data_IF_747840278407
#
_entry.id   IF_747840278407
#
_cell.length_a   1.000
_cell.length_b   1.000
_cell.length_c   1.000
_cell.angle_alpha   90.00
_cell.angle_beta   90.00
_cell.angle_gamma   90.00
#
_symmetry.space_group_name_H-M   'P 1'
#
loop_
_entity.id
_entity.type
_entity.pdbx_description
1 polymer ?
#
# COMPACT_ATOMS: atom_id res chain seq x y z
N UNK A 1 0.39 11.21 1.76
CA UNK A 1 0.17 9.92 2.68
C UNK A 1 -1.18 9.65 2.52
N UNK A 2 -1.22 7.90 2.38
CA UNK A 2 -2.52 7.33 2.42
C UNK A 2 -3.47 8.43 3.52
N UNK A 3 -2.97 8.26 4.74
CA UNK A 3 -4.04 9.00 5.31
C UNK A 3 -4.33 10.46 5.28
N UNK A 4 -3.55 11.12 4.48
CA UNK A 4 -4.24 12.56 3.67
C UNK A 4 -5.39 12.09 2.63
N UNK A 5 -5.12 10.74 2.21
CA UNK A 5 -6.33 10.85 0.89
C UNK A 5 -7.64 10.45 1.58
N UNK A 6 -7.11 9.06 2.22
CA UNK A 6 -8.47 8.67 3.25
C UNK A 6 -9.35 9.86 3.66
N UNK A 7 -8.64 11.24 4.60
CA UNK A 7 -9.20 12.02 5.13
C UNK A 7 -9.65 12.90 4.18
N UNK A 8 -9.56 12.60 3.26
CA UNK A 8 -9.65 13.90 1.97
C UNK A 8 -10.75 13.13 1.51
N UNK A 9 -11.24 11.70 0.91
CA UNK A 9 -12.14 10.83 0.57
C UNK A 9 -13.08 10.48 1.80
N UNK A 10 -12.78 10.80 3.08
CA UNK A 10 -14.37 10.76 3.98
C UNK A 10 -14.70 12.00 4.15
N UNK A 11 -14.09 13.23 4.25
CA UNK A 11 -14.35 14.79 4.17
C UNK A 11 -15.40 14.76 2.60
N UNK A 12 -15.06 14.61 2.13
CA UNK A 12 -15.73 14.70 0.74
C UNK A 12 -17.28 14.09 0.44
N UNK A 13 -17.77 13.10 1.44
CA UNK A 13 -18.61 11.79 1.65
C UNK A 13 -19.51 12.69 2.56
N UNK A 14 -18.93 12.84 3.69
CA UNK A 14 -19.84 13.31 5.29
C UNK A 14 -20.29 12.67 6.09
N UNK A 15 -21.62 12.12 6.65
CA UNK A 15 -21.88 11.52 7.51
C UNK A 15 -22.25 9.99 6.27
N UNK A 16 -21.58 8.68 6.80
CA UNK A 16 -21.95 7.63 6.68
C UNK A 16 -23.51 7.31 6.79
N UNK A 17 -23.75 6.44 5.85
CA UNK A 17 -25.28 5.74 6.53
C UNK A 17 -25.29 4.38 7.24
N UNK A 18 -24.43 3.71 7.42
CA UNK A 18 -23.98 2.65 7.66
C UNK A 18 -22.15 2.50 7.77
N UNK A 19 -21.75 1.54 8.40
CA UNK A 19 -20.04 0.84 9.08
C UNK A 19 -20.20 0.73 7.44
N UNK A 20 -20.44 -0.27 6.71
CA UNK A 20 -20.13 -0.97 5.20
C UNK A 20 -20.08 0.17 3.98
N UNK A 21 -21.09 1.19 4.24
CA UNK A 21 -20.81 2.37 3.30
C UNK A 21 -19.46 2.97 3.53
N UNK A 22 -18.58 3.29 4.73
CA UNK A 22 -17.56 4.09 5.33
C UNK A 22 -16.54 2.97 4.68
N UNK A 23 -16.79 1.55 4.76
CA UNK A 23 -15.26 0.86 4.62
C UNK A 23 -15.68 1.11 3.45
N UNK A 24 -16.38 0.52 2.50
CA UNK A 24 -16.31 0.59 1.03
C UNK A 24 -15.26 2.07 0.40
N UNK A 25 -15.71 3.16 1.06
CA UNK A 25 -15.34 4.24 0.91
C UNK A 25 -13.84 3.85 1.41
N UNK A 26 -13.11 4.20 2.73
CA UNK A 26 -11.82 3.31 2.51
C UNK A 26 -11.08 2.48 1.34
N UNK A 27 -11.79 1.45 1.29
CA UNK A 27 -11.42 1.05 0.31
C UNK A 27 -10.90 1.37 -1.31
N UNK A 28 -12.40 1.85 -1.47
CA UNK A 28 -11.97 2.62 -2.99
C UNK A 28 -11.42 3.47 -3.01
N UNK A 29 -10.80 4.10 -1.52
CA UNK A 29 -9.49 5.31 -1.52
C UNK A 29 -8.28 5.47 -1.53
N UNK A 30 -8.26 4.09 -0.82
CA UNK A 30 -6.57 3.03 -1.17
C UNK A 30 -6.82 2.30 -2.17
N UNK A 31 -7.33 1.35 -2.90
CA UNK A 31 -7.40 1.23 -4.18
C UNK A 31 -7.04 2.22 -5.43
N UNK A 32 -7.41 3.34 -5.40
CA UNK A 32 -7.58 4.75 -6.27
C UNK A 32 -5.77 4.95 -6.37
N UNK A 33 -5.00 4.43 -4.99
CA UNK A 33 -3.93 4.86 -5.43
C UNK A 33 -2.48 4.57 -6.20
N UNK A 34 -2.97 3.41 -6.81
CA UNK A 34 -2.21 2.67 -7.87
C UNK A 34 -2.86 1.94 -8.85
N UNK A 35 -4.11 2.57 -9.00
CA UNK A 35 -4.98 1.60 -10.05
C UNK A 35 -4.47 0.39 -11.46
N UNK A 36 -3.88 1.42 -11.77
CA UNK A 36 -2.72 0.54 -13.02
C UNK A 36 -1.57 -0.53 -12.30
N UNK A 37 -1.23 -0.28 -11.01
CA UNK A 37 0.00 -1.13 -10.36
C UNK A 37 1.58 -0.89 -10.58
N UNK A 38 1.44 0.76 -11.49
CA UNK A 38 2.89 0.78 -12.12
C UNK A 38 3.52 1.47 -11.22
N UNK A 39 2.94 2.02 -10.13
CA UNK A 39 3.67 2.73 -8.84
C UNK A 39 4.54 2.23 -8.35
N UNK A 40 3.63 0.62 -8.03
CA UNK A 40 4.44 -0.63 -7.03
C UNK A 40 5.72 -1.09 -7.95
N UNK A 41 5.55 -1.18 -9.24
CA UNK A 41 6.90 -1.55 -10.35
C UNK A 41 7.83 -0.38 -10.06
N UNK A 42 7.66 0.56 -10.54
CA UNK A 42 8.52 1.88 -10.31
C UNK A 42 9.61 1.65 -8.78
N UNK A 43 8.64 1.75 -7.89
CA UNK A 43 9.60 1.40 -6.72
C UNK A 43 9.92 0.61 -6.28
N UNK A 44 9.41 -1.01 -6.71
CA UNK A 44 10.42 -2.18 -6.72
C UNK A 44 12.28 -1.93 -6.99
N UNK A 45 12.30 -1.74 -8.21
CA UNK A 45 13.33 -1.11 -8.79
C UNK A 45 14.75 -0.53 -8.09
N UNK A 46 14.49 0.50 -7.15
CA UNK A 46 15.47 1.13 -6.06
C UNK A 46 15.53 0.00 -4.92
N UNK A 47 14.64 -1.05 -4.74
CA UNK A 47 15.26 -1.78 -3.35
C UNK A 47 16.70 -2.90 -2.82
N UNK A 48 17.07 -2.85 -4.75
CA UNK A 48 17.82 -4.59 -4.77
C UNK A 48 19.14 -4.21 -3.37
N UNK A 49 19.54 -3.23 -3.72
CA UNK A 49 20.83 -2.57 -2.35
C UNK A 49 20.19 -3.19 -1.02
N UNK A 50 19.49 -2.34 -0.62
CA UNK A 50 18.61 -2.57 0.86
C UNK A 50 18.12 -4.11 1.27
N UNK A 51 17.67 -4.80 0.02
CA UNK A 51 17.42 -6.16 -0.08
C UNK A 51 18.61 -6.96 0.25
N UNK A 52 19.49 -6.67 -0.54
CA UNK A 52 21.13 -7.25 -0.06
C UNK A 52 21.34 -7.21 1.26
N UNK A 53 21.47 -6.37 2.08
CA UNK A 53 21.34 -5.61 3.43
C UNK A 53 20.48 -6.32 3.90
N UNK A 54 19.10 -6.47 4.08
CA UNK A 54 18.29 -7.83 4.91
C UNK A 54 18.74 -8.82 4.76
N UNK A 55 19.25 -9.48 3.62
CA UNK A 55 19.37 -10.80 3.12
C UNK A 55 20.65 -11.12 4.11
N UNK A 56 21.45 -10.18 4.47
CA UNK A 56 22.61 -10.64 5.35
C UNK A 56 22.12 -10.48 7.00
N UNK A 57 21.06 -9.69 7.54
CA UNK A 57 20.76 -8.89 8.73
C UNK A 57 20.04 -9.82 8.92
N UNK A 58 18.85 -10.68 8.58
CA UNK A 58 17.59 -11.58 8.34
C UNK A 58 18.18 -12.88 7.52
N UNK A 59 19.54 -13.44 8.15
CA UNK A 59 19.64 -14.76 7.09
C UNK A 59 18.48 -15.95 7.45
N UNK A 60 18.17 -16.35 5.97
CA UNK A 60 17.14 -17.32 5.68
C UNK A 60 15.78 -17.06 6.27
N UNK A 61 15.53 -15.67 6.27
CA UNK A 61 13.87 -15.30 6.45
C UNK A 61 13.53 -14.57 4.88
N UNK A 62 14.16 -13.93 3.84
CA UNK A 62 13.72 -13.68 2.75
C UNK A 62 14.31 -14.25 1.49
N UNK A 63 14.93 -15.53 1.72
CA UNK A 63 15.69 -16.28 0.86
C UNK A 63 14.79 -17.54 0.69
N UNK A 64 14.32 -17.90 1.82
CA UNK A 64 13.39 -18.79 1.45
C UNK A 64 12.31 -19.31 0.70
N UNK A 65 11.70 -18.17 0.49
CA UNK A 65 10.69 -17.96 -1.37
C UNK A 65 11.49 -17.66 -2.85
N UNK A 66 12.93 -17.91 -2.55
CA UNK A 66 13.64 -17.38 -3.27
C UNK A 66 13.89 -19.03 -4.29
N UNK A 67 13.33 -19.72 -5.47
CA UNK A 67 13.56 -20.91 -6.03
C UNK A 67 13.82 -20.06 -7.37
#
# INVERSE_FOLDING_TARGET
SVNARIRRAVRARGHFPNEQAALKCVYLAVMSLDPTGQGRKRWATRWKSALNAFDITFDGRLSAGRK
#
